data_IF_765951757468
#
_entry.id   IF_765951757468
#
_cell.length_a   1.000
_cell.length_b   1.000
_cell.length_c   1.000
_cell.angle_alpha   90.00
_cell.angle_beta   90.00
_cell.angle_gamma   90.00
#
_symmetry.space_group_name_H-M   'P 1'
#
loop_
_entity.id
_entity.type
_entity.pdbx_description
1 polymer ?
#
# COMPACT_ATOMS: atom_id res chain seq x y z
N UNK A 1 -15.29 -14.99 19.99
CA UNK A 1 -14.90 -15.91 20.67
C UNK A 1 -13.73 -16.70 19.77
N UNK A 2 -14.48 -16.48 18.58
CA UNK A 2 -13.69 -17.34 16.92
C UNK A 2 -12.58 -16.66 16.80
N UNK A 3 -12.73 -15.34 16.56
CA UNK A 3 -11.67 -14.58 16.04
C UNK A 3 -10.07 -13.87 16.68
N UNK A 4 -9.84 -13.97 18.19
CA UNK A 4 -9.04 -13.98 18.89
C UNK A 4 -8.53 -15.06 18.75
N UNK A 5 -8.56 -16.21 18.15
CA UNK A 5 -8.09 -17.58 18.11
C UNK A 5 -7.48 -17.39 17.07
N UNK A 6 -7.79 -16.86 15.93
CA UNK A 6 -7.18 -16.79 14.46
C UNK A 6 -5.85 -15.96 14.36
N UNK A 7 -5.83 -14.86 14.82
CA UNK A 7 -4.89 -13.80 15.23
C UNK A 7 -3.59 -14.79 16.19
N UNK A 8 -3.98 -15.06 17.04
CA UNK A 8 -2.88 -16.14 18.26
C UNK A 8 -1.94 -17.03 17.23
N UNK A 9 -3.10 -18.33 16.91
CA UNK A 9 -2.74 -19.25 15.59
C UNK A 9 -1.69 -18.32 14.34
N UNK A 10 -1.48 -17.61 13.57
CA UNK A 10 -1.25 -17.24 12.74
C UNK A 10 0.29 -16.25 13.61
N UNK A 11 0.10 -15.65 14.63
CA UNK A 11 1.32 -15.16 15.10
C UNK A 11 2.08 -16.36 15.09
N UNK A 12 2.00 -17.42 16.28
CA UNK A 12 2.22 -18.75 16.22
C UNK A 12 3.43 -19.37 15.20
N UNK A 13 2.66 -19.57 14.25
CA UNK A 13 3.34 -20.13 12.92
C UNK A 13 4.11 -19.45 12.57
N UNK A 14 4.03 -18.17 12.19
CA UNK A 14 5.14 -16.91 11.83
C UNK A 14 6.38 -17.37 12.74
N UNK A 15 5.94 -17.43 14.39
CA UNK A 15 7.51 -17.49 14.60
C UNK A 15 8.07 -18.61 14.99
N UNK A 16 7.14 -19.74 14.39
CA UNK A 16 7.81 -21.17 14.67
C UNK A 16 7.97 -21.45 13.04
N UNK A 17 7.82 -20.81 12.00
CA UNK A 17 7.79 -20.69 10.49
C UNK A 17 7.14 -22.28 9.85
N UNK A 18 5.92 -22.48 10.92
CA UNK A 18 5.00 -23.32 10.51
C UNK A 18 4.30 -23.23 8.94
N UNK A 19 4.98 -23.19 8.01
CA UNK A 19 4.17 -23.09 6.58
C UNK A 19 3.12 -23.83 6.37
N UNK A 20 3.15 -25.45 6.63
CA UNK A 20 2.14 -25.85 6.57
C UNK A 20 0.48 -25.97 7.27
N UNK A 21 0.48 -25.92 8.32
CA UNK A 21 -0.21 -25.38 9.53
C UNK A 21 -0.82 -24.06 8.92
N UNK A 22 0.04 -22.32 8.63
CA UNK A 22 -0.87 -21.93 8.49
C UNK A 22 -0.61 -21.61 7.34
N UNK A 23 -0.79 -22.19 5.76
CA UNK A 23 -1.67 -22.56 4.41
C UNK A 23 -2.70 -22.76 4.75
N UNK A 24 -2.62 -24.01 5.35
CA UNK A 24 -4.31 -24.86 5.72
C UNK A 24 -5.39 -23.93 5.92
N UNK A 25 -5.16 -23.40 7.07
CA UNK A 25 -5.97 -22.02 7.67
C UNK A 25 -5.97 -20.61 6.65
N UNK A 26 -5.27 -20.34 6.03
CA UNK A 26 -4.88 -18.88 5.32
C UNK A 26 -5.41 -18.87 3.97
N UNK A 27 -5.14 -20.28 3.62
CA UNK A 27 -5.33 -20.43 1.69
C UNK A 27 -7.23 -20.28 1.45
N UNK A 28 -7.72 -20.93 2.32
CA UNK A 28 -9.30 -20.92 1.97
C UNK A 28 -9.80 -19.36 2.92
N UNK A 29 -9.13 -18.86 3.27
CA UNK A 29 -9.50 -17.79 4.15
C UNK A 29 -9.39 -16.23 3.41
N UNK A 30 -8.48 -16.66 2.43
CA UNK A 30 -8.38 -15.69 1.19
C UNK A 30 -8.83 -16.05 -0.17
N UNK A 31 -9.30 -16.90 -0.45
CA UNK A 31 -9.60 -17.24 -1.58
C UNK A 31 -10.67 -16.11 -2.14
N UNK A 32 -10.45 -16.27 -3.31
CA UNK A 32 -11.79 -15.11 -4.05
C UNK A 32 -12.59 -16.06 -5.09
N UNK A 33 -13.22 -16.90 -4.59
CA UNK A 33 -14.34 -17.51 -5.85
C UNK A 33 -16.19 -17.14 -5.18
N UNK A 34 -16.73 -17.77 -6.13
CA UNK A 34 -18.02 -17.96 -5.91
C UNK A 34 -18.59 -16.20 -6.14
N UNK A 35 -19.13 -15.65 -5.14
CA UNK A 35 -19.98 -14.44 -4.76
C UNK A 35 -18.79 -13.52 -4.53
N UNK A 36 -17.57 -13.51 -4.43
CA UNK A 36 -16.70 -12.86 -4.17
C UNK A 36 -15.83 -12.73 -5.49
N UNK A 37 -15.86 -13.46 -6.56
CA UNK A 37 -15.26 -12.93 -8.09
C UNK A 37 -15.97 -11.79 -8.56
N UNK A 38 -17.50 -12.32 -8.49
CA UNK A 38 -18.65 -11.30 -9.08
C UNK A 38 -18.64 -10.08 -8.36
N UNK A 39 -18.29 -10.30 -6.98
CA UNK A 39 -18.04 -8.56 -6.52
C UNK A 39 -16.89 -8.15 -7.13
N UNK A 40 -15.68 -8.75 -7.43
CA UNK A 40 -14.25 -8.47 -7.84
C UNK A 40 -14.72 -7.87 -9.09
N UNK A 41 -15.44 -8.73 -9.92
CA UNK A 41 -15.36 -7.95 -11.46
C UNK A 41 -16.37 -6.26 -11.49
N UNK A 42 -17.20 -6.44 -10.41
CA UNK A 42 -17.74 -4.98 -10.32
C UNK A 42 -17.07 -3.81 -9.87
N UNK A 43 -16.08 -4.38 -8.49
CA UNK A 43 -14.91 -3.08 -8.35
C UNK A 43 -13.99 -2.72 -9.54
N UNK A 44 -13.42 -3.88 -10.38
CA UNK A 44 -12.84 -3.52 -10.86
C UNK A 44 -13.56 -3.21 -12.42
N UNK A 45 -14.31 -3.15 -12.73
CA UNK A 45 -15.20 -1.89 -13.43
C UNK A 45 -15.28 -0.59 -13.28
N UNK A 46 -15.94 -0.21 -12.05
CA UNK A 46 -15.23 0.94 -11.70
C UNK A 46 -14.29 1.80 -11.17
N UNK A 47 -12.85 1.72 -11.51
CA UNK A 47 -11.93 2.34 -11.01
C UNK A 47 -11.75 3.81 -11.21
N UNK A 48 -11.61 3.87 -9.55
CA UNK A 48 -11.38 5.41 -9.12
C UNK A 48 -10.14 5.53 -9.84
N UNK A 49 -9.43 6.82 -10.53
CA UNK A 49 -8.35 7.47 -10.91
C UNK A 49 -7.72 7.58 -9.41
N UNK A 50 -6.29 7.26 -9.40
CA UNK A 50 -5.38 7.13 -8.36
C UNK A 50 -5.24 8.33 -7.96
N UNK A 51 -4.88 8.89 -6.92
CA UNK A 51 -4.38 10.10 -6.27
C UNK A 51 -3.18 10.09 -6.53
N UNK A 52 -2.21 11.67 -7.19
CA UNK A 52 -1.21 12.10 -7.58
C UNK A 52 -0.63 13.14 -6.67
N UNK A 53 0.33 12.84 -5.94
CA UNK A 53 0.71 13.52 -4.87
C UNK A 53 2.18 14.09 -5.42
N UNK A 54 2.28 15.52 -5.67
CA UNK A 54 3.51 15.86 -5.60
C UNK A 54 4.11 16.16 -3.99
N UNK A 55 5.55 16.02 -4.07
CA UNK A 55 6.09 16.06 -2.89
C UNK A 55 7.15 16.96 -2.82
N UNK A 56 7.44 18.26 -1.66
CA UNK A 56 8.25 18.98 -1.44
C UNK A 56 9.76 18.68 -1.55
N UNK A 57 10.83 19.30 -2.39
CA UNK A 57 11.89 19.54 -2.02
C UNK A 57 12.20 20.23 -1.14
N UNK A 58 14.08 19.65 -0.39
CA UNK A 58 14.47 20.78 0.38
C UNK A 58 15.48 20.90 0.05
N UNK A 59 16.61 22.36 0.59
CA UNK A 59 17.49 22.93 -0.37
C UNK A 59 18.14 23.43 0.97
N UNK A 60 19.46 22.99 0.94
CA UNK A 60 20.33 23.83 1.98
C UNK A 60 20.69 25.22 1.49
N UNK A 61 20.62 26.00 1.90
CA UNK A 61 20.46 28.06 2.17
C UNK A 61 22.08 28.50 3.17
N UNK A 62 22.58 28.25 3.21
CA UNK A 62 23.70 27.78 3.91
C UNK A 62 23.65 27.34 5.44
N UNK A 63 23.16 28.30 6.29
CA UNK A 63 23.10 27.68 7.41
C UNK A 63 21.60 27.10 7.71
N UNK A 64 20.33 27.26 6.71
CA UNK A 64 19.04 27.39 6.56
C UNK A 64 18.83 26.00 5.83
N UNK A 65 17.76 25.45 6.38
CA UNK A 65 16.79 24.31 5.43
C UNK A 65 15.32 25.13 4.27
N UNK A 66 15.55 25.15 3.38
CA UNK A 66 14.61 25.97 2.49
C UNK A 66 13.70 24.59 1.76
N UNK A 67 12.01 24.72 2.23
CA UNK A 67 11.06 23.86 2.13
C UNK A 67 10.54 24.31 0.78
N UNK A 68 10.77 23.89 -0.51
CA UNK A 68 10.44 23.86 -1.91
C UNK A 68 9.03 23.18 -2.29
N UNK A 69 7.82 24.14 -2.47
CA UNK A 69 6.22 23.50 -2.80
C UNK A 69 6.12 23.27 -3.88
N UNK A 70 5.67 22.24 -4.66
CA UNK A 70 5.49 22.67 -6.36
C UNK A 70 3.95 22.24 -6.37
N UNK A 71 2.89 23.26 -7.49
CA UNK A 71 1.53 23.03 -7.82
C UNK A 71 1.33 21.64 -7.98
N UNK A 72 0.44 21.18 -7.72
CA UNK A 72 -0.67 19.80 -8.09
C UNK A 72 -0.85 18.97 -9.11
N UNK A 73 -0.01 19.49 -9.52
CA UNK A 73 -0.15 19.12 -11.48
C UNK A 73 0.79 18.18 -11.84
N UNK A 74 0.27 17.46 -13.32
CA UNK A 74 1.76 16.43 -13.70
C UNK A 74 2.41 17.21 -13.61
N UNK A 75 2.66 18.93 -14.24
CA UNK A 75 3.95 19.23 -14.31
C UNK A 75 4.56 19.78 -13.01
N UNK A 76 4.05 19.97 -11.87
CA UNK A 76 4.40 20.37 -10.30
C UNK A 76 5.56 19.04 -10.37
N UNK A 77 4.23 17.60 -10.36
CA UNK A 77 5.13 16.23 -10.19
C UNK A 77 6.35 16.43 -11.10
N UNK A 78 6.37 16.19 -12.12
CA UNK A 78 7.67 16.27 -12.99
C UNK A 78 8.47 17.49 -12.57
N UNK A 79 8.53 18.41 -12.16
CA UNK A 79 9.42 19.52 -12.08
C UNK A 79 9.97 19.12 -10.45
N UNK A 80 9.41 18.49 -9.64
CA UNK A 80 9.79 17.84 -8.23
C UNK A 80 10.70 16.70 -8.03
N UNK A 81 10.34 16.33 -9.55
CA UNK A 81 11.86 15.23 -9.51
C UNK A 81 13.04 15.36 -10.01
N UNK A 82 12.72 16.79 -11.30
CA UNK A 82 13.60 16.95 -12.05
C UNK A 82 14.89 17.57 -11.07
N UNK A 83 14.45 18.34 -10.29
CA UNK A 83 15.16 19.49 -8.88
C UNK A 83 15.82 18.74 -8.13
N UNK A 84 15.40 16.92 -7.67
CA UNK A 84 15.85 16.66 -6.87
C UNK A 84 16.92 15.23 -7.40
N UNK A 85 16.43 15.13 -8.08
CA UNK A 85 18.25 14.99 -8.93
C UNK A 85 18.78 13.14 -8.26
N UNK A 86 17.64 12.34 -7.77
CA UNK A 86 17.61 11.39 -7.78
C UNK A 86 17.11 9.99 -8.43
#
# INVERSE_FOLDING_TARGET
MREILISLRLHIWRCTADVSACRELYEPMCAVDGVYEEWRKIVVSKPKTKWKFVQPNTFVNGEDVEVKVYEESNAGIIQSWVERNV
#
